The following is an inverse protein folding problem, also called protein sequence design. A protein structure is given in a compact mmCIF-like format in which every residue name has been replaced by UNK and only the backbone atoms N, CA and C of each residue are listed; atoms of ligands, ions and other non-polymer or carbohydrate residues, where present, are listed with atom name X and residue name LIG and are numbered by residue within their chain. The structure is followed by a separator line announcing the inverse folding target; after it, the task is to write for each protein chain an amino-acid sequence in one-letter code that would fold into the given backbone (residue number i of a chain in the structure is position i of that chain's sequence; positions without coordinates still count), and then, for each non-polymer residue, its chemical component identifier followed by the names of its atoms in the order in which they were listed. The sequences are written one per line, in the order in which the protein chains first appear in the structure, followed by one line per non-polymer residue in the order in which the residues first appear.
data_IF_062687159705
#
_entry.id   IF_062687159705
#
_cell.length_a   1.000
_cell.length_b   1.000
_cell.length_c   1.000
_cell.angle_alpha   90.00
_cell.angle_beta   90.00
_cell.angle_gamma   90.00
#
_symmetry.space_group_name_H-M   'P 1'
#
loop_
_entity.id
_entity.type
_entity.pdbx_description
1 polymer ?
#
# COMPACT_ATOMS: atom_id res chain seq x y z
N UNK A 1 19.10 -19.38 47.87
CA UNK A 1 18.41 -19.60 47.54
C UNK A 1 18.07 -21.10 47.83
N UNK A 2 18.20 -21.61 48.55
CA UNK A 2 18.01 -23.39 49.00
C UNK A 2 17.44 -23.33 50.72
N UNK A 3 16.66 -22.78 50.94
CA UNK A 3 16.18 -23.53 52.35
C UNK A 3 14.55 -22.93 52.03
N UNK A 4 14.07 -22.87 50.84
CA UNK A 4 12.41 -21.82 51.29
C UNK A 4 11.79 -23.53 50.93
N UNK A 5 12.11 -25.04 50.98
CA UNK A 5 11.03 -26.04 50.57
C UNK A 5 10.85 -26.80 51.93
N UNK A 6 10.87 -26.70 52.90
CA UNK A 6 10.41 -27.45 54.06
C UNK A 6 8.63 -27.38 54.48
N UNK A 7 7.19 -27.97 54.64
CA UNK A 7 6.68 -28.18 55.21
C UNK A 7 4.87 -27.79 54.31
N UNK A 8 4.85 -28.04 53.13
CA UNK A 8 3.59 -28.29 52.07
C UNK A 8 2.99 -29.54 52.64
N UNK A 9 2.12 -29.73 53.31
CA UNK A 9 0.96 -30.51 53.57
C UNK A 9 0.58 -31.62 52.15
N UNK A 10 0.53 -32.95 52.52
CA UNK A 10 0.39 -33.55 51.09
C UNK A 10 -1.26 -33.63 50.24
N UNK A 11 -1.90 -32.80 51.03
CA UNK A 11 -3.22 -32.52 50.77
C UNK A 11 -3.07 -31.34 49.46
N UNK A 12 -2.24 -30.13 49.74
CA UNK A 12 -1.85 -29.09 48.71
C UNK A 12 -0.57 -29.63 47.74
N UNK A 13 0.04 -30.76 47.25
CA UNK A 13 0.61 -31.68 46.45
C UNK A 13 -0.49 -32.29 45.70
N UNK A 14 -1.72 -32.38 45.81
CA UNK A 14 -2.88 -33.23 44.95
C UNK A 14 -3.41 -31.98 44.18
N UNK A 15 -3.41 -30.99 44.58
CA UNK A 15 -4.24 -29.47 44.31
C UNK A 15 -3.34 -29.10 42.70
N UNK A 16 -1.73 -28.69 43.53
CA UNK A 16 -0.87 -28.36 42.27
C UNK A 16 -0.96 -29.33 40.77
N UNK A 17 -1.16 -30.38 40.88
CA UNK A 17 -0.83 -31.68 39.76
C UNK A 17 -2.31 -31.54 38.87
N UNK A 18 -3.73 -31.41 39.72
CA UNK A 18 -5.12 -31.40 38.88
C UNK A 18 -4.98 -30.09 37.91
N UNK A 19 -4.40 -28.98 38.52
CA UNK A 19 -4.50 -27.54 37.53
C UNK A 19 -3.82 -27.82 35.36
N UNK A 20 -2.82 -28.60 35.69
CA UNK A 20 -2.83 -28.63 34.26
C UNK A 20 -3.25 -28.83 33.43
N UNK A 21 -4.38 -30.14 33.74
CA UNK A 21 -4.65 -31.29 32.80
C UNK A 21 -6.21 -30.37 32.19
N UNK A 22 -6.74 -29.93 33.63
CA UNK A 22 -7.96 -28.76 32.71
C UNK A 22 -8.00 -28.05 31.98
N UNK A 23 -7.03 -27.12 32.21
CA UNK A 23 -6.04 -25.68 31.39
C UNK A 23 -6.25 -26.30 30.17
N UNK A 24 -5.05 -27.55 29.84
CA UNK A 24 -5.07 -27.88 28.33
C UNK A 24 -6.36 -28.25 27.50
N UNK A 25 -7.36 -29.09 27.98
CA UNK A 25 -8.52 -29.38 27.52
C UNK A 25 -9.40 -27.71 27.12
N UNK A 26 -9.63 -27.13 27.60
CA UNK A 26 -10.26 -25.82 27.09
C UNK A 26 -9.32 -25.24 26.34
N UNK A 27 -8.09 -25.66 26.21
CA UNK A 27 -7.05 -24.89 25.03
C UNK A 27 -7.23 -25.38 23.64
N UNK A 28 -7.26 -26.51 23.85
CA UNK A 28 -7.71 -27.46 23.00
C UNK A 28 -9.01 -27.24 22.39
N UNK A 29 -10.05 -27.04 23.22
CA UNK A 29 -11.29 -26.90 23.01
C UNK A 29 -11.44 -25.42 22.16
N UNK A 30 -10.49 -24.59 22.67
CA UNK A 30 -10.79 -22.60 21.70
C UNK A 30 -10.12 -22.90 20.34
N UNK A 31 -8.89 -22.90 20.66
CA UNK A 31 -8.80 -23.58 19.06
C UNK A 31 -9.31 -23.97 18.27
N UNK A 32 -10.21 -25.18 18.46
CA UNK A 32 -10.63 -26.10 17.72
C UNK A 32 -12.15 -24.95 17.52
N UNK A 33 -12.97 -24.08 18.13
CA UNK A 33 -13.48 -23.50 17.89
C UNK A 33 -13.22 -22.81 16.84
N UNK A 34 -12.34 -21.81 17.16
CA UNK A 34 -11.40 -20.81 16.48
C UNK A 34 -10.90 -21.07 15.16
N UNK A 35 -10.50 -22.19 14.93
CA UNK A 35 -10.71 -23.22 13.25
C UNK A 35 -11.68 -23.18 12.49
N UNK A 36 -13.15 -23.77 13.12
CA UNK A 36 -14.19 -24.03 12.69
C UNK A 36 -14.74 -22.64 12.24
N UNK A 37 -15.16 -21.83 13.40
CA UNK A 37 -15.37 -20.34 13.23
C UNK A 37 -15.02 -19.61 11.79
N UNK A 38 -13.16 -19.69 11.78
CA UNK A 38 -12.79 -19.30 10.80
C UNK A 38 -13.15 -19.57 9.22
N UNK A 39 -13.20 -20.94 9.21
CA UNK A 39 -13.45 -21.71 8.03
C UNK A 39 -14.73 -21.95 7.38
N UNK A 40 -16.17 -21.46 8.47
CA UNK A 40 -17.26 -21.17 7.63
C UNK A 40 -17.36 -19.35 7.11
N UNK A 41 -16.95 -19.65 5.54
CA UNK A 41 -17.18 -18.70 4.25
C UNK A 41 -18.98 -18.38 4.92
N UNK A 42 -19.57 -17.24 5.18
CA UNK A 42 -20.65 -16.43 5.45
C UNK A 42 -21.12 -16.51 3.45
N UNK A 43 -21.80 -17.82 3.35
CA UNK A 43 -22.88 -18.14 2.30
C UNK A 43 -24.33 -16.88 2.71
N UNK A 44 -23.63 -15.72 2.31
CA UNK A 44 -24.97 -14.91 1.70
C UNK A 44 -25.95 -15.50 0.66
N UNK A 45 -26.90 -16.07 0.77
CA UNK A 45 -27.66 -16.12 0.09
C UNK A 45 -28.50 -15.22 -0.74
N UNK A 46 -28.17 -14.32 -1.62
CA UNK A 46 -28.80 -13.42 -2.10
C UNK A 46 -30.62 -14.07 -2.38
N UNK A 47 -31.44 -13.90 -1.86
CA UNK A 47 -32.51 -14.01 -1.96
C UNK A 47 -33.04 -12.39 -2.60
N UNK A 48 -33.10 -12.73 -4.10
CA UNK A 48 -33.31 -11.96 -4.48
C UNK A 48 -35.12 -11.71 -4.35
N UNK A 49 -35.73 -10.61 -3.65
CA UNK A 49 -36.95 -9.86 -3.15
C UNK A 49 -37.38 -9.40 -4.42
N UNK A 50 -37.73 -10.02 -5.39
CA UNK A 50 -38.65 -9.45 -6.33
C UNK A 50 -40.29 -8.93 -5.49
N UNK A 51 -40.32 -7.65 -5.28
CA UNK A 51 -41.72 -6.97 -4.92
C UNK A 51 -42.46 -6.37 -6.16
N UNK A 52 -43.13 -7.03 -6.82
CA UNK A 52 -43.94 -6.31 -7.96
C UNK A 52 -45.48 -6.51 -6.82
N UNK A 53 -45.48 -5.78 -6.57
CA UNK A 53 -46.81 -4.80 -5.72
C UNK A 53 -47.98 -4.24 -6.88
N UNK A 54 -49.21 -4.85 -7.13
CA UNK A 54 -50.43 -4.48 -7.43
C UNK A 54 -50.78 -3.34 -8.63
N UNK A 55 -51.36 -4.38 -9.88
CA UNK A 55 -52.75 -3.76 -10.27
C UNK A 55 -53.58 -5.45 -10.40
N UNK A 56 -54.63 -5.04 -9.61
CA UNK A 56 -56.00 -5.66 -9.47
C UNK A 56 -56.14 -7.11 -10.09
N UNK A 57 -57.89 -7.58 -9.67
CA UNK A 57 -57.62 -8.76 -9.56
C UNK A 57 -59.28 -9.51 -10.64
N UNK A 58 -58.89 -10.27 -11.49
CA UNK A 58 -60.05 -11.38 -12.22
C UNK A 58 -59.79 -12.59 -11.89
N UNK A 59 -61.38 -12.80 -11.45
CA UNK A 59 -61.71 -14.56 -10.91
C UNK A 59 -61.61 -15.24 -11.87
N UNK A 60 -60.59 -16.60 -11.67
CA UNK A 60 -61.26 -17.81 -12.26
C UNK A 60 -61.13 -18.96 -10.93
N UNK A 61 -61.76 -19.91 -11.23
CA UNK A 61 -61.95 -21.13 -9.93
C UNK A 61 -60.80 -22.24 -10.18
N UNK A 62 -61.01 -23.41 -9.60
CA UNK A 62 -59.43 -24.17 -9.63
C UNK A 62 -59.52 -25.10 -10.43
N UNK A 63 -58.16 -25.48 -10.55
CA UNK A 63 -57.82 -26.64 -11.02
C UNK A 63 -56.21 -27.77 -10.05
N UNK A 64 -57.24 -28.27 -9.73
CA UNK A 64 -56.35 -29.54 -9.41
C UNK A 64 -55.26 -29.90 -9.99
N UNK A 65 -54.20 -30.13 -9.94
CA UNK A 65 -53.16 -31.26 -10.62
C UNK A 65 -51.99 -31.33 -9.49
N UNK A 66 -52.01 -32.59 -9.07
CA UNK A 66 -51.23 -33.06 -7.92
C UNK A 66 -49.09 -33.04 -8.77
N UNK A 67 -48.92 -32.45 -8.48
CA UNK A 67 -47.43 -32.25 -8.54
C UNK A 67 -46.36 -32.81 -7.57
N UNK A 68 -46.31 -34.18 -7.61
CA UNK A 68 -45.39 -35.52 -7.61
C UNK A 68 -43.55 -34.93 -7.04
N UNK A 69 -43.45 -35.16 -5.48
CA UNK A 69 -41.66 -35.16 -4.97
C UNK A 69 -41.11 -35.56 -5.93
N UNK A 70 -39.86 -35.17 -6.29
CA UNK A 70 -38.29 -35.37 -6.78
C UNK A 70 -37.33 -35.76 -5.69
N UNK A 71 -37.35 -37.39 -5.60
CA UNK A 71 -36.47 -37.50 -4.44
C UNK A 71 -35.05 -37.60 -4.82
N UNK A 72 -34.26 -37.57 -4.02
CA UNK A 72 -32.94 -36.85 -4.03
C UNK A 72 -32.50 -38.22 -4.53
N UNK A 73 -30.92 -37.71 -5.56
CA UNK A 73 -29.83 -38.92 -6.05
C UNK A 73 -29.10 -39.49 -4.93
N UNK A 74 -28.69 -40.46 -5.44
CA UNK A 74 -27.56 -41.32 -4.36
C UNK A 74 -26.36 -40.45 -5.03
N UNK A 75 -25.16 -40.82 -4.20
CA UNK A 75 -23.40 -40.87 -4.76
C UNK A 75 -23.60 -41.93 -5.13
N UNK A 76 -22.98 -41.27 -6.96
CA UNK A 76 -22.25 -42.42 -7.64
C UNK A 76 -20.49 -42.50 -7.66
N UNK A 77 -19.86 -43.16 -7.13
CA UNK A 77 -18.81 -43.95 -7.11
C UNK A 77 -18.25 -44.46 -8.25
N UNK A 78 -17.68 -43.92 -9.57
CA UNK A 78 -16.39 -44.50 -10.21
C UNK A 78 -15.29 -43.90 -11.02
N UNK A 79 -14.56 -44.72 -10.78
CA UNK A 79 -13.34 -44.76 -11.24
C UNK A 79 -13.31 -44.95 -12.97
N UNK A 80 -12.31 -44.44 -13.79
CA UNK A 80 -11.56 -45.18 -14.39
C UNK A 80 -10.45 -44.52 -15.09
N UNK A 81 -9.37 -44.75 -14.79
CA UNK A 81 -8.24 -45.70 -16.01
C UNK A 81 -7.94 -44.84 -17.30
N UNK A 82 -6.97 -44.82 -17.64
CA UNK A 82 -5.88 -44.52 -19.20
C UNK A 82 -6.68 -44.31 -20.58
N UNK A 83 -6.48 -43.59 -20.63
CA UNK A 83 -5.82 -43.13 -22.28
C UNK A 83 -5.07 -42.35 -22.45
N UNK A 84 -3.72 -41.68 -22.81
CA UNK A 84 -3.18 -41.88 -24.08
C UNK A 84 -3.85 -41.37 -25.68
N UNK A 85 -3.53 -40.47 -25.36
CA UNK A 85 -3.55 -39.61 -26.64
C UNK A 85 -2.07 -38.56 -27.01
N UNK A 86 -0.83 -39.49 -27.83
CA UNK A 86 0.22 -38.98 -28.81
C UNK A 86 -0.18 -37.81 -29.96
N UNK A 87 0.08 -36.86 -29.77
CA UNK A 87 0.38 -36.09 -30.90
C UNK A 87 1.84 -35.61 -31.20
N UNK A 88 2.27 -36.29 -32.07
CA UNK A 88 3.38 -36.16 -33.21
C UNK A 88 3.28 -35.19 -33.97
N UNK A 89 3.85 -34.27 -33.43
CA UNK A 89 4.27 -32.92 -34.81
C UNK A 89 5.13 -32.67 -34.52
N UNK A 90 6.43 -33.13 -35.51
CA UNK A 90 7.55 -33.13 -35.65
C UNK A 90 6.90 -32.93 -37.27
N UNK A 91 8.20 -32.04 -37.66
CA UNK A 91 8.61 -31.21 -38.89
C UNK A 91 7.71 -29.76 -39.49
N UNK A 92 8.94 -28.86 -39.86
CA UNK A 92 8.90 -27.83 -40.13
C UNK A 92 9.32 -26.40 -38.62
N UNK A 93 10.84 -26.10 -38.44
CA UNK A 93 11.08 -24.77 -38.92
C UNK A 93 12.32 -24.60 -39.02
N UNK A 94 12.93 -24.00 -39.90
CA UNK A 94 14.46 -24.28 -40.69
C UNK A 94 15.34 -23.25 -39.52
N UNK A 95 16.30 -23.49 -39.82
CA UNK A 95 17.54 -22.73 -39.11
C UNK A 95 17.10 -21.36 -38.65
N UNK A 96 17.31 -20.79 -37.96
CA UNK A 96 17.60 -19.23 -37.08
C UNK A 96 18.71 -19.55 -35.71
N UNK A 97 20.47 -19.55 -36.33
CA UNK A 97 21.04 -18.97 -35.88
C UNK A 97 21.08 -17.79 -34.90
N UNK A 98 21.29 -17.94 -33.59
CA UNK A 98 21.13 -16.56 -32.77
C UNK A 98 22.16 -15.82 -32.72
N UNK A 99 22.48 -15.26 -33.38
CA UNK A 99 22.91 -13.53 -33.32
C UNK A 99 23.06 -13.10 -31.82
N UNK A 100 23.72 -13.32 -31.11
CA UNK A 100 23.78 -12.99 -29.70
C UNK A 100 23.37 -11.29 -29.79
N UNK A 101 22.77 -10.54 -29.50
CA UNK A 101 22.67 -9.22 -29.60
C UNK A 101 23.26 -8.62 -28.21
N UNK A 102 25.01 -7.92 -28.76
CA UNK A 102 25.61 -7.38 -27.68
C UNK A 102 24.80 -6.83 -26.72
N UNK A 103 25.08 -7.71 -25.83
CA UNK A 103 25.47 -6.50 -24.25
C UNK A 103 25.27 -4.86 -23.83
N UNK A 104 24.68 -4.43 -24.92
CA UNK A 104 25.42 -2.81 -24.52
C UNK A 104 24.78 -2.90 -22.98
N UNK A 105 26.26 -2.43 -22.37
CA UNK A 105 26.68 -2.20 -21.15
C UNK A 105 25.17 -1.43 -20.18
N UNK A 106 24.76 -1.68 -18.95
CA UNK A 106 23.71 -1.12 -18.89
C UNK A 106 24.87 0.35 -18.32
N UNK A 107 23.99 1.42 -18.00
CA UNK A 107 24.93 2.61 -17.80
C UNK A 107 25.27 2.16 -15.75
N UNK A 108 25.96 2.29 -15.80
CA UNK A 108 26.66 2.15 -14.45
C UNK A 108 26.09 2.91 -13.42
N UNK A 109 25.38 2.65 -12.43
CA UNK A 109 24.67 3.22 -11.14
C UNK A 109 25.57 4.44 -10.47
N UNK A 110 25.49 5.78 -10.84
CA UNK A 110 26.18 6.68 -9.87
C UNK A 110 26.18 6.68 -8.30
N UNK A 111 27.10 6.26 -7.54
CA UNK A 111 26.70 6.01 -6.35
C UNK A 111 26.83 7.98 -5.74
N UNK A 112 25.22 8.13 -5.53
CA UNK A 112 24.73 9.08 -4.89
C UNK A 112 24.99 9.42 -3.79
N UNK A 113 26.16 10.50 -3.13
CA UNK A 113 26.60 10.71 -2.21
C UNK A 113 25.19 11.42 -0.91
N UNK A 114 25.11 10.27 0.14
CA UNK A 114 23.99 10.94 0.27
C UNK A 114 24.36 11.92 1.41
N UNK A 115 23.31 13.29 1.27
CA UNK A 115 23.50 14.31 2.28
C UNK A 115 23.33 13.97 3.83
N UNK A 116 24.33 14.39 4.40
CA UNK A 116 24.36 13.73 5.80
C UNK A 116 23.48 13.93 6.64
N UNK A 117 22.42 15.53 6.28
CA UNK A 117 21.57 15.68 6.82
C UNK A 117 19.95 15.06 6.74
N UNK A 118 19.88 14.33 5.78
CA UNK A 118 18.47 13.75 5.43
C UNK A 118 17.37 13.11 6.35
N UNK A 119 16.38 13.06 6.25
CA UNK A 119 15.45 12.01 7.26
C UNK A 119 15.58 10.90 6.79
N UNK A 120 15.77 9.60 7.90
CA UNK A 120 16.29 8.89 7.13
C UNK A 120 15.66 7.88 7.49
N UNK A 121 14.47 7.45 6.58
CA UNK A 121 13.53 5.89 6.87
C UNK A 121 13.69 4.92 7.51
N UNK A 122 13.54 4.79 9.06
CA UNK A 122 13.70 3.59 9.76
C UNK A 122 12.64 2.70 9.25
N UNK A 123 11.45 2.75 9.49
CA UNK A 123 10.48 1.38 8.88
C UNK A 123 8.96 2.14 8.69
N UNK A 124 8.53 1.06 7.91
CA UNK A 124 7.01 1.81 7.06
C UNK A 124 6.11 0.92 7.68
N UNK A 125 4.69 1.17 8.72
CA UNK A 125 3.93 0.80 9.26
C UNK A 125 3.14 0.97 8.03
N UNK A 126 2.18 -0.79 7.48
CA UNK A 126 1.08 -0.87 6.57
C UNK A 126 0.02 -1.50 7.04
N UNK A 127 -0.91 -1.01 6.35
CA UNK A 127 -1.99 -1.72 6.75
C UNK A 127 -2.42 -3.05 5.66
N UNK A 128 -2.73 -3.89 6.60
CA UNK A 128 -3.15 -5.33 5.54
C UNK A 128 -5.09 -5.36 4.70
N UNK A 129 -5.03 -4.39 3.58
CA UNK A 129 -6.43 -4.14 3.28
C UNK A 129 -7.26 -5.24 3.66
N UNK A 130 -7.17 -6.50 3.65
CA UNK A 130 -8.01 -7.64 3.35
C UNK A 130 -8.41 -8.27 5.65
N UNK A 131 -7.43 -7.69 6.31
CA UNK A 131 -7.54 -8.58 7.57
C UNK A 131 -7.47 -7.02 8.14
N UNK A 132 -7.04 -5.68 8.00
CA UNK A 132 -6.70 -4.89 8.63
C UNK A 132 -5.65 -4.85 9.73
N UNK A 133 -4.96 -5.44 9.51
CA UNK A 133 -3.48 -6.50 10.64
C UNK A 133 -2.13 -5.28 10.08
N UNK A 134 -1.55 -4.41 11.16
CA UNK A 134 -0.39 -3.63 10.79
C UNK A 134 0.36 -4.83 10.72
N UNK A 135 1.04 -3.88 10.00
CA UNK A 135 2.69 -4.97 9.25
C UNK A 135 3.45 -3.85 9.40
N UNK A 136 5.09 -4.27 9.98
CA UNK A 136 5.61 -2.82 10.22
C UNK A 136 6.79 -3.95 9.02
N UNK A 137 7.49 -2.84 7.75
CA UNK A 137 8.39 -3.33 7.30
C UNK A 137 9.79 -2.48 7.68
N UNK A 138 10.89 -3.03 7.88
CA UNK A 138 12.10 -2.88 8.03
C UNK A 138 13.00 -3.24 6.75
N UNK A 139 13.51 -2.83 6.07
CA UNK A 139 15.00 -3.00 5.07
C UNK A 139 14.09 -3.93 4.23
N UNK A 140 12.94 -4.09 4.17
CA UNK A 140 11.87 -4.42 2.72
C UNK A 140 11.61 -6.14 3.06
N UNK A 141 11.56 -6.06 4.35
CA UNK A 141 11.11 -6.98 5.37
C UNK A 141 9.70 -7.14 6.32
N UNK A 142 8.59 -7.65 5.70
CA UNK A 142 7.31 -7.58 6.37
C UNK A 142 6.99 -8.13 7.45
N UNK A 143 6.77 -7.94 8.81
CA UNK A 143 6.75 -8.36 9.73
C UNK A 143 5.43 -8.47 10.33
N UNK A 144 4.03 -9.23 10.22
CA UNK A 144 2.95 -8.87 10.82
C UNK A 144 2.96 -9.02 12.50
N UNK A 145 4.11 -9.84 13.05
CA UNK A 145 3.62 -10.24 14.54
C UNK A 145 5.29 -9.90 14.97
N UNK A 146 5.81 -9.84 15.74
CA UNK A 146 6.93 -9.56 16.90
C UNK A 146 7.89 -10.77 16.93
N UNK A 147 6.88 -12.16 16.82
CA UNK A 147 6.89 -13.40 17.02
C UNK A 147 8.11 -13.74 15.26
N UNK A 148 7.47 -13.56 14.49
CA UNK A 148 7.60 -13.37 13.14
C UNK A 148 9.38 -13.10 12.81
N UNK A 149 10.08 -12.21 13.72
CA UNK A 149 11.01 -12.05 13.69
C UNK A 149 11.83 -12.24 14.13
N UNK A 150 12.77 -12.98 13.26
CA UNK A 150 13.74 -14.53 13.52
C UNK A 150 15.00 -14.13 14.55
N UNK A 151 15.67 -12.80 13.69
CA UNK A 151 16.81 -11.90 14.47
C UNK A 151 16.37 -10.65 15.65
N UNK A 152 17.28 -11.46 16.39
CA UNK A 152 17.34 -10.90 18.41
C UNK A 152 17.45 -9.31 17.71
N UNK A 153 18.09 -8.85 17.01
CA UNK A 153 18.60 -7.44 16.96
C UNK A 153 17.44 -6.77 15.86
N UNK A 154 16.88 -7.02 15.33
CA UNK A 154 15.55 -6.83 14.52
C UNK A 154 14.74 -6.04 15.54
N UNK A 155 14.24 -7.84 16.44
CA UNK A 155 13.30 -7.34 16.98
C UNK A 155 13.63 -6.65 17.91
N UNK A 156 14.56 -6.37 18.53
CA UNK A 156 15.31 -5.20 19.58
C UNK A 156 15.15 -3.70 18.79
N UNK A 157 15.08 -3.45 17.90
CA UNK A 157 15.11 -2.61 16.78
C UNK A 157 13.61 -2.01 16.78
N UNK A 158 12.67 -2.95 16.42
CA UNK A 158 11.41 -2.90 16.64
C UNK A 158 10.77 -2.37 17.34
N UNK A 159 10.91 -3.28 18.36
CA UNK A 159 10.68 -2.62 20.16
C UNK A 159 11.43 -1.15 20.39
N UNK A 160 12.42 -0.73 20.54
CA UNK A 160 13.04 0.47 20.01
C UNK A 160 12.45 1.46 19.53
N UNK A 161 11.97 1.21 18.23
CA UNK A 161 11.15 2.17 17.46
C UNK A 161 9.68 2.15 18.05
N UNK A 162 8.81 1.30 18.40
CA UNK A 162 7.97 1.44 19.05
C UNK A 162 7.78 2.08 20.57
N UNK A 163 8.78 1.68 21.28
CA UNK A 163 8.70 3.06 22.34
C UNK A 163 9.16 4.31 22.23
N UNK A 164 10.01 4.92 21.03
CA UNK A 164 9.99 5.93 20.66
C UNK A 164 8.92 6.28 19.82
N UNK A 165 7.73 5.85 19.39
CA UNK A 165 6.50 6.27 18.28
C UNK A 165 5.54 6.26 19.74
N UNK A 166 6.00 5.47 20.91
CA UNK A 166 4.80 5.68 21.96
C UNK A 166 5.12 7.06 22.79
N UNK A 167 6.58 7.06 23.36
CA UNK A 167 6.91 8.45 23.65
C UNK A 167 6.57 9.25 23.04
N UNK A 168 6.68 9.51 21.48
CA UNK A 168 6.43 10.56 20.81
C UNK A 168 4.62 11.01 21.20
N UNK A 169 4.06 10.32 21.05
CA UNK A 169 2.45 10.48 21.17
C UNK A 169 2.19 10.81 22.73
N UNK A 170 3.34 11.25 23.57
CA UNK A 170 3.53 11.36 25.35
C UNK A 170 1.80 10.35 25.66
N UNK A 171 2.70 9.12 24.93
CA UNK A 171 1.91 7.60 25.99
C UNK A 171 0.15 7.28 25.44
N UNK A 172 0.09 8.47 24.65
CA UNK A 172 -1.71 8.22 24.38
C UNK A 172 -1.94 7.23 23.17
N UNK A 173 -2.63 6.35 23.59
CA UNK A 173 -3.31 5.26 22.91
C UNK A 173 -4.59 5.50 22.30
N UNK A 174 -5.29 5.03 21.15
CA UNK A 174 -6.25 4.94 20.51
C UNK A 174 -6.92 3.55 20.95
N UNK A 175 -8.06 3.37 21.88
CA UNK A 175 -8.90 2.19 21.55
C UNK A 175 -9.70 2.23 21.21
N UNK A 176 -10.80 0.92 20.92
CA UNK A 176 -12.53 1.40 20.87
C UNK A 176 -12.95 1.92 21.97
N UNK A 177 -12.48 1.98 23.06
CA UNK A 177 -13.01 2.32 24.41
C UNK A 177 -12.57 3.83 24.70
N UNK A 178 -12.47 4.86 23.52
CA UNK A 178 -11.55 5.91 23.64
C UNK A 178 -10.09 6.21 23.94
N UNK A 179 -9.65 7.71 24.01
CA UNK A 179 -7.70 7.53 24.18
C UNK A 179 -7.94 7.52 25.58
N UNK A 180 -6.70 6.57 25.68
CA UNK A 180 -6.37 6.43 26.98
C UNK A 180 -4.38 6.63 27.18
N UNK A 181 -4.39 7.22 27.74
CA UNK A 181 -2.58 7.45 28.48
C UNK A 181 -1.99 6.26 29.00
N UNK A 182 -1.05 5.92 28.01
CA UNK A 182 -0.48 4.76 29.37
C UNK A 182 0.79 5.66 29.31
N UNK A 183 1.97 5.54 30.95
CA UNK A 183 2.50 5.99 31.20
C UNK A 183 3.59 5.74 30.17
N UNK A 184 4.06 7.02 29.38
CA UNK A 184 5.70 6.32 28.48
C UNK A 184 6.53 5.66 29.12
N UNK A 185 7.26 4.93 28.28
CA UNK A 185 8.39 4.33 28.87
C UNK A 185 9.24 5.04 29.01
N UNK A 186 10.18 5.29 30.19
CA UNK A 186 11.39 6.10 29.60
C UNK A 186 12.12 5.83 28.78
N UNK A 187 12.40 5.88 27.63
CA UNK A 187 12.79 5.46 26.46
C UNK A 187 14.35 6.39 26.50
N UNK A 188 15.52 5.67 26.55
CA UNK A 188 16.91 6.60 26.66
C UNK A 188 16.95 7.28 25.49
N UNK A 189 17.92 8.31 25.34
CA UNK A 189 18.46 8.95 23.83
C UNK A 189 18.36 8.86 22.42
N UNK A 190 17.43 9.02 21.29
CA UNK A 190 17.01 8.26 20.31
C UNK A 190 18.61 7.04 19.63
N UNK A 191 18.61 6.24 19.14
CA UNK A 191 19.09 5.51 18.63
C UNK A 191 19.82 5.99 17.29
N UNK A 192 21.27 6.76 17.79
CA UNK A 192 21.92 7.08 16.32
C UNK A 192 21.63 6.28 15.35
N UNK A 193 21.33 6.83 13.70
CA UNK A 193 20.94 5.78 13.03
C UNK A 193 22.26 4.70 13.05
N UNK A 194 22.27 3.98 12.55
CA UNK A 194 23.24 2.46 12.38
C UNK A 194 23.40 2.47 11.15
N UNK A 195 24.37 3.28 10.89
CA UNK A 195 25.54 3.54 9.54
C UNK A 195 25.49 2.25 9.22
N UNK A 196 25.28 1.91 8.09
CA UNK A 196 25.10 0.69 7.88
C UNK A 196 26.57 0.80 6.84
N UNK A 197 27.69 0.06 7.03
CA UNK A 197 28.98 0.56 7.14
C UNK A 197 28.80 -0.40 4.84
N UNK A 198 28.92 0.84 4.16
CA UNK A 198 28.71 0.98 2.59
C UNK A 198 30.61 -0.06 2.20
N UNK A 199 31.15 -0.92 2.91
CA UNK A 199 32.86 -0.54 2.85
C UNK A 199 33.26 -1.79 1.81
N UNK A 200 32.63 -2.22 0.66
CA UNK A 200 32.93 -2.86 -0.37
C UNK A 200 32.60 -2.31 -2.04
N UNK A 201 32.27 -1.48 -2.16
CA UNK A 201 32.14 -0.79 -3.71
C UNK A 201 33.28 0.26 -3.99
N UNK A 202 34.17 0.44 -3.62
CA UNK A 202 35.11 1.15 -3.91
C UNK A 202 36.45 1.57 -4.96
N UNK A 203 36.37 0.14 -5.34
CA UNK A 203 37.27 -0.37 -6.92
C UNK A 203 36.82 -0.76 -8.10
N UNK A 204 36.39 0.58 -8.94
CA UNK A 204 36.13 -0.14 -10.15
C UNK A 204 35.55 1.31 -11.54
N UNK A 205 36.26 2.02 -10.97
CA UNK A 205 35.91 3.68 -11.97
C UNK A 205 37.35 3.87 -12.48
N UNK A 206 37.90 3.51 -13.40
CA UNK A 206 38.86 3.94 -14.92
C UNK A 206 38.25 3.97 -15.46
N UNK A 207 39.24 4.74 -16.55
CA UNK A 207 38.85 5.53 -18.02
C UNK A 207 37.37 6.36 -18.13
N UNK A 208 37.27 7.61 -18.45
CA UNK A 208 36.49 8.35 -19.40
C UNK A 208 37.53 9.04 -20.41
N UNK A 209 36.97 8.37 -21.72
CA UNK A 209 37.31 9.42 -23.12
C UNK A 209 36.09 10.89 -23.49
N UNK A 210 36.65 11.70 -22.97
CA UNK A 210 36.36 13.01 -23.55
C UNK A 210 35.22 13.03 -24.75
N UNK A 211 33.81 13.64 -24.84
CA UNK A 211 33.05 13.93 -25.53
C UNK A 211 32.87 15.49 -26.09
N UNK A 212 33.13 15.88 -26.97
CA UNK A 212 33.10 17.48 -27.75
C UNK A 212 32.01 17.66 -27.47
N UNK A 213 32.41 19.47 -26.83
CA UNK A 213 31.36 20.65 -26.50
C UNK A 213 30.18 20.75 -27.50
N UNK A 214 28.84 21.06 -26.72
CA UNK A 214 28.07 20.93 -27.82
C UNK A 214 27.80 22.81 -27.87
N UNK A 215 27.77 23.52 -28.81
CA UNK A 215 27.36 25.06 -28.74
C UNK A 215 26.43 25.54 -28.26
N UNK A 216 26.51 26.42 -27.43
CA UNK A 216 25.23 27.28 -26.84
C UNK A 216 23.72 27.65 -28.13
N UNK A 217 22.59 27.29 -27.52
CA UNK A 217 21.80 28.18 -28.48
C UNK A 217 21.54 29.11 -27.71
N UNK A 218 21.89 30.57 -28.66
CA UNK A 218 21.52 31.87 -28.76
C UNK A 218 19.81 32.03 -28.36
N UNK A 219 19.49 32.06 -27.03
CA UNK A 219 17.92 32.08 -26.66
C UNK A 219 17.91 33.82 -27.46
N UNK A 220 16.65 34.34 -27.51
CA UNK A 220 16.24 35.45 -27.61
C UNK A 220 15.72 36.25 -26.39
N UNK A 221 16.72 37.62 -25.81
CA UNK A 221 15.96 37.91 -24.82
C UNK A 221 14.07 38.56 -25.18
N UNK A 222 13.36 38.26 -24.09
CA UNK A 222 12.27 38.68 -24.72
C UNK A 222 11.67 40.18 -24.27
N UNK A 223 11.06 40.76 -25.31
CA UNK A 223 11.11 41.94 -25.23
C UNK A 223 10.22 42.85 -23.82
N UNK A 224 11.04 43.87 -23.16
CA UNK A 224 10.90 44.67 -21.86
C UNK A 224 8.47 44.67 -21.18
N UNK A 225 8.19 44.64 -22.75
CA UNK A 225 7.19 44.91 -22.75
C UNK A 225 6.02 44.16 -22.02
N UNK A 226 6.74 42.77 -22.08
CA UNK A 226 5.68 41.63 -21.52
C UNK A 226 6.03 40.94 -19.83
N UNK A 227 7.13 42.16 -19.42
CA UNK A 227 7.21 42.05 -18.05
C UNK A 227 6.41 42.29 -17.20
N UNK A 228 6.07 44.13 -17.39
CA UNK A 228 4.93 44.41 -17.12
C UNK A 228 3.38 44.56 -16.89
N UNK A 229 3.26 43.67 -18.51
CA UNK A 229 1.77 42.74 -18.08
C UNK A 229 1.39 41.78 -17.05
N UNK A 230 2.93 40.78 -17.02
CA UNK A 230 2.83 40.07 -16.34
C UNK A 230 2.74 40.53 -14.98
N UNK A 231 3.36 41.46 -14.07
CA UNK A 231 2.94 42.11 -12.81
C UNK A 231 1.92 42.70 -12.54
N UNK A 232 0.93 43.40 -13.63
CA UNK A 232 -0.23 44.03 -13.74
C UNK A 232 -1.46 42.89 -12.96
N UNK A 233 -1.17 41.73 -13.80
CA UNK A 233 -2.00 40.33 -13.67
C UNK A 233 -1.86 40.30 -12.11
N UNK A 234 -0.89 39.95 -11.69
CA UNK A 234 -0.98 39.23 -9.76
C UNK A 234 -1.57 40.31 -9.10
N UNK A 235 -1.02 41.57 -9.27
CA UNK A 235 -2.29 42.64 -8.67
C UNK A 235 -3.53 42.96 -8.51
N UNK A 236 -4.25 42.45 -10.23
CA UNK A 236 -5.64 42.49 -10.01
C UNK A 236 -6.53 41.19 -9.48
N UNK A 237 -5.68 39.95 -9.02
CA UNK A 237 -6.18 38.98 -7.98
C UNK A 237 -6.62 39.21 -7.12
N UNK A 238 -7.09 40.63 -6.45
CA UNK A 238 -7.72 40.88 -5.08
C UNK A 238 -8.74 39.80 -4.84
N UNK A 239 -8.59 39.22 -3.57
CA UNK A 239 -9.24 37.87 -3.12
C UNK A 239 -11.02 39.02 -2.34
N UNK A 240 -12.15 38.40 -3.18
CA UNK A 240 -12.93 38.84 -2.88
C UNK A 240 -13.33 37.97 -1.52
N UNK A 241 -13.82 38.98 -0.98
CA UNK A 241 -14.25 38.75 0.57
C UNK A 241 -14.90 37.35 0.80
N UNK A 242 -14.95 36.30 1.14
CA UNK A 242 -15.87 35.18 1.30
C UNK A 242 -16.78 35.35 2.40
N UNK A 243 -17.79 35.26 2.22
CA UNK A 243 -19.27 35.69 3.51
C UNK A 243 -18.97 35.52 4.62
N UNK A 244 -18.70 35.28 5.85
CA UNK A 244 -18.99 35.43 7.13
C UNK A 244 -20.13 34.28 7.27
N UNK A 245 -19.79 33.14 8.03
CA UNK A 245 -21.25 31.77 8.18
C UNK A 245 -21.76 32.87 9.62
N UNK A 246 -23.35 33.13 9.43
CA UNK A 246 -23.95 33.56 10.54
C UNK A 246 -24.36 32.15 11.60
N UNK A 247 -23.60 33.02 12.55
CA UNK A 247 -23.64 32.37 13.79
C UNK A 247 -25.12 31.99 14.77
N UNK A 248 -25.36 30.89 14.49
CA UNK A 248 -26.23 29.68 14.81
C UNK A 248 -26.07 29.34 16.22
N UNK A 249 -27.27 30.10 16.80
CA UNK A 249 -26.70 29.94 18.50
C UNK A 249 -27.68 28.72 18.98
N UNK A 250 -27.13 27.90 18.90
CA UNK A 250 -27.65 26.10 19.69
C UNK A 250 -27.11 26.34 20.52
N UNK A 251 -27.93 25.61 22.03
CA UNK A 251 -27.59 25.71 23.16
C UNK A 251 -27.53 24.45 23.56
N UNK A 252 -26.87 23.38 22.77
CA UNK A 252 -26.67 21.88 23.17
C UNK A 252 -25.11 21.28 22.60
N UNK A 253 -24.56 21.31 23.95
CA UNK A 253 -22.90 20.76 24.58
C UNK A 253 -21.86 20.28 22.89
N UNK A 254 -21.57 20.74 22.12
CA UNK A 254 -20.49 20.41 21.23
C UNK A 254 -19.20 20.63 21.54
N UNK A 255 -18.21 18.75 21.81
CA UNK A 255 -17.09 18.80 22.30
C UNK A 255 -16.42 19.59 21.01
N UNK A 256 -15.84 20.32 21.17
CA UNK A 256 -14.56 21.79 20.93
C UNK A 256 -13.91 20.30 20.30
N UNK A 257 -13.47 19.72 19.36
CA UNK A 257 -12.38 19.11 18.44
C UNK A 257 -11.19 20.15 18.47
N UNK A 258 -10.23 19.79 19.07
CA UNK A 258 -9.02 20.77 18.70
C UNK A 258 -8.64 20.38 17.70
N UNK A 259 -8.14 22.04 16.58
CA UNK A 259 -7.99 21.73 15.04
C UNK A 259 -6.41 20.60 14.77
N UNK A 260 -6.93 19.88 14.59
CA UNK A 260 -5.55 18.83 14.30
C UNK A 260 -4.61 19.12 13.64
N UNK A 261 -3.51 19.60 14.36
CA UNK A 261 -2.75 19.97 13.44
C UNK A 261 -2.12 19.55 11.94
N UNK A 262 -2.12 20.46 10.83
CA UNK A 262 -2.20 20.66 9.65
C UNK A 262 -0.72 19.78 9.61
N UNK A 263 -0.81 18.51 9.69
CA UNK A 263 1.02 18.09 8.61
C UNK A 263 1.18 18.48 7.49
N UNK A 264 2.46 19.24 7.27
CA UNK A 264 3.14 19.47 6.26
C UNK A 264 1.98 18.32 5.21
N UNK A 265 1.37 19.39 4.20
CA UNK A 265 1.15 18.43 3.19
C UNK A 265 2.24 17.69 2.70
N UNK A 266 2.43 16.39 2.52
CA UNK A 266 3.27 15.71 2.54
C UNK A 266 3.40 15.22 0.25
N UNK A 267 4.58 16.36 0.45
CA UNK A 267 5.21 16.56 -1.16
C UNK A 267 4.74 15.45 -1.69
N UNK A 268 2.91 15.64 -2.53
CA UNK A 268 2.92 14.40 -3.19
C UNK A 268 3.42 14.70 -4.95
N UNK A 269 4.67 14.49 -5.09
CA UNK A 269 5.26 14.41 -6.74
C UNK A 269 4.52 13.56 -7.12
N UNK A 270 3.58 12.44 -7.08
CA UNK A 270 2.83 11.96 -8.77
C UNK A 270 1.70 12.51 -8.72
N UNK A 271 0.94 13.28 -7.55
CA UNK A 271 0.06 14.16 -7.38
C UNK A 271 -0.06 15.32 -8.60
N UNK A 272 1.36 16.05 -8.13
CA UNK A 272 1.60 17.03 -9.09
C UNK A 272 1.70 17.04 -10.20
N UNK A 273 2.89 15.76 -10.65
CA UNK A 273 2.99 15.31 -11.83
C UNK A 273 1.90 15.04 -12.87
N UNK A 274 0.95 13.99 -12.05
CA UNK A 274 -0.25 13.76 -12.50
C UNK A 274 -1.24 15.02 -13.13
N UNK A 275 -1.13 16.07 -11.94
CA UNK A 275 -1.73 17.43 -12.77
C UNK A 275 -1.34 17.85 -13.79
N UNK A 276 -0.55 17.77 -13.96
CA UNK A 276 0.35 18.80 -15.23
C UNK A 276 -0.11 17.43 -16.14
N UNK A 277 0.21 16.44 -16.47
CA UNK A 277 -0.52 14.82 -17.09
C UNK A 277 -1.63 15.53 -18.08
N UNK A 278 -2.94 15.44 -16.86
CA UNK A 278 -4.09 15.86 -17.37
C UNK A 278 -4.36 17.08 -17.67
N UNK A 279 -3.34 18.31 -17.13
CA UNK A 279 -3.94 19.63 -17.91
C UNK A 279 -3.36 19.42 -19.54
N UNK A 280 -2.32 18.68 -19.67
CA UNK A 280 -1.88 18.47 -20.96
C UNK A 280 -2.81 17.74 -21.75
N UNK A 281 -2.95 16.37 -21.00
CA UNK A 281 -4.35 15.29 -22.22
C UNK A 281 -5.58 15.64 -22.79
N UNK A 282 -6.11 16.68 -21.59
CA UNK A 282 -7.09 17.71 -22.37
C UNK A 282 -6.65 18.58 -23.72
N UNK A 283 -6.24 19.14 -24.51
CA UNK A 283 -5.35 19.55 -25.82
C UNK A 283 -5.01 18.34 -26.32
N UNK A 284 -4.83 17.73 -26.12
CA UNK A 284 -3.20 16.20 -26.61
C UNK A 284 -4.76 15.45 -27.55
N UNK A 285 -4.36 15.28 -29.01
CA UNK A 285 -5.50 13.85 -29.49
C UNK A 285 -5.49 12.98 -28.96
N UNK A 286 -4.78 12.55 -27.99
CA UNK A 286 -5.05 11.54 -27.24
C UNK A 286 -5.74 11.81 -26.49
N UNK A 287 -6.67 12.44 -25.91
CA UNK A 287 -7.49 12.32 -24.59
C UNK A 287 -8.87 11.75 -24.84
N UNK A 288 -9.14 11.48 -26.32
CA UNK A 288 -9.86 10.23 -26.50
C UNK A 288 -10.05 9.25 -26.45
N UNK A 289 -8.54 8.64 -26.61
CA UNK A 289 -7.95 7.11 -26.94
C UNK A 289 -7.41 6.41 -25.58
N UNK A 290 -6.52 7.40 -25.21
CA UNK A 290 -5.74 6.87 -23.82
C UNK A 290 -6.13 7.78 -22.39
N UNK A 291 -6.01 6.58 -21.70
CA UNK A 291 -6.19 7.36 -20.16
C UNK A 291 -4.57 7.16 -19.92
N UNK A 292 -4.68 7.93 -19.12
CA UNK A 292 -2.93 8.03 -18.50
C UNK A 292 -3.13 8.86 -17.41
N UNK A 293 -2.86 7.85 -16.19
CA UNK A 293 -2.56 8.52 -14.22
C UNK A 293 -1.45 7.99 -14.04
N UNK A 294 -0.89 8.86 -13.25
CA UNK A 294 0.04 8.87 -12.23
C UNK A 294 0.08 8.52 -11.09
N UNK A 295 0.69 7.88 -10.30
CA UNK A 295 0.35 7.30 -8.60
C UNK A 295 1.40 7.06 -7.97
N UNK A 296 1.47 7.63 -6.90
CA UNK A 296 2.80 7.07 -6.32
C UNK A 296 2.80 5.91 -6.31
N UNK A 297 3.79 5.02 -6.18
CA UNK A 297 4.59 3.73 -6.15
C UNK A 297 4.27 3.36 -4.38
N UNK A 298 4.23 2.27 -3.54
CA UNK A 298 4.60 2.14 -2.49
C UNK A 298 5.76 2.46 -2.29
N UNK A 299 6.82 1.86 -2.53
CA UNK A 299 8.50 2.33 -1.98
C UNK A 299 8.56 3.68 -2.52
N UNK A 300 7.59 4.57 -2.76
CA UNK A 300 8.02 6.21 -2.92
C UNK A 300 8.28 6.69 -4.22
N UNK A 301 8.35 5.90 -5.22
CA UNK A 301 8.32 5.76 -6.77
C UNK A 301 7.14 6.20 -7.42
N UNK A 302 7.14 6.95 -8.31
CA UNK A 302 6.22 7.15 -9.45
C UNK A 302 5.88 6.05 -10.28
N UNK A 303 4.90 5.42 -10.27
CA UNK A 303 4.08 4.65 -11.37
C UNK A 303 3.33 5.31 -12.44
N UNK A 304 3.32 4.65 -13.66
CA UNK A 304 2.75 5.25 -14.20
C UNK A 304 1.43 4.47 -15.31
N UNK A 305 0.14 4.47 -14.78
CA UNK A 305 -1.14 3.82 -15.44
C UNK A 305 -1.29 4.29 -17.04
N UNK A 306 -0.70 3.49 -17.80
CA UNK A 306 -1.56 3.96 -19.41
C UNK A 306 -2.66 2.73 -19.66
N UNK A 307 -3.95 3.24 -20.12
CA UNK A 307 -4.96 2.04 -20.37
C UNK A 307 -5.34 0.91 -19.46
N UNK A 308 -4.81 1.50 -18.09
CA UNK A 308 -4.78 0.17 -17.21
C UNK A 308 -3.97 -0.54 -16.75
N UNK A 309 -2.50 -0.71 -17.83
CA UNK A 309 -1.15 -1.16 -17.61
C UNK A 309 -0.52 0.12 -16.96
N UNK A 310 0.53 -0.67 -15.82
CA UNK A 310 1.07 0.02 -15.24
C UNK A 310 2.68 -0.02 -15.43
N UNK A 311 3.55 1.14 -15.83
CA UNK A 311 5.10 1.39 -16.18
C UNK A 311 5.78 1.99 -14.90
N UNK A 312 6.69 1.26 -14.49
CA UNK A 312 7.77 1.92 -13.93
C UNK A 312 8.39 3.38 -14.35
N UNK A 313 9.10 3.41 -15.69
CA UNK A 313 9.78 4.34 -16.23
C UNK A 313 8.87 5.21 -17.44
N UNK A 314 8.80 6.74 -17.82
CA UNK A 314 8.38 6.39 -19.15
C UNK A 314 8.52 6.09 -20.26
N UNK A 315 10.26 5.81 -19.97
CA UNK A 315 11.11 5.20 -21.28
C UNK A 315 10.51 3.71 -21.46
N UNK A 316 9.75 3.18 -20.23
CA UNK A 316 8.72 1.90 -20.79
C UNK A 316 7.41 1.58 -21.79
N UNK A 317 7.25 3.18 -22.03
CA UNK A 317 5.93 2.86 -22.31
C UNK A 317 5.82 2.40 -23.94
N UNK A 318 4.98 2.01 -24.64
CA UNK A 318 5.56 1.58 -25.94
C UNK A 318 4.72 2.50 -27.23
N UNK A 319 4.00 3.67 -26.33
CA UNK A 319 3.26 4.46 -27.13
C UNK A 319 4.04 5.76 -27.08
N UNK A 320 5.01 6.23 -28.32
CA UNK A 320 5.87 7.05 -28.03
C UNK A 320 4.46 8.70 -28.13
N UNK A 321 3.81 8.73 -28.55
CA UNK A 321 3.27 10.16 -28.33
C UNK A 321 2.64 10.45 -26.43
N UNK A 322 2.71 9.26 -26.06
CA UNK A 322 2.01 8.88 -24.49
C UNK A 322 3.36 9.22 -23.55
N UNK A 323 4.80 9.17 -24.26
CA UNK A 323 5.68 9.08 -23.25
C UNK A 323 6.19 10.56 -23.33
N UNK A 324 6.12 11.07 -24.77
CA UNK A 324 6.59 12.68 -25.13
C UNK A 324 5.99 13.39 -24.15
N UNK A 325 4.33 13.12 -23.90
CA UNK A 325 3.79 14.22 -23.45
C UNK A 325 3.94 13.93 -21.62
N UNK A 326 4.41 12.42 -21.30
CA UNK A 326 4.74 12.35 -20.07
C UNK A 326 6.26 12.77 -19.60
N UNK A 327 6.80 12.63 -20.33
CA UNK A 327 8.58 13.34 -20.14
C UNK A 327 8.36 14.83 -20.26
N UNK A 328 7.34 15.50 -20.58
CA UNK A 328 7.38 16.44 -21.14
C UNK A 328 6.84 17.33 -19.46
N UNK A 329 5.46 17.00 -19.15
CA UNK A 329 4.53 16.96 -17.93
C UNK A 329 6.16 16.96 -16.74
N UNK A 330 6.79 15.68 -17.04
CA UNK A 330 7.85 15.92 -15.55
C UNK A 330 8.53 17.00 -15.49
N UNK A 331 9.20 17.54 -17.24
CA UNK A 331 10.53 18.65 -17.42
C UNK A 331 9.60 19.75 -16.86
N UNK A 332 8.54 20.02 -16.72
CA UNK A 332 7.30 21.37 -16.70
C UNK A 332 7.61 21.16 -14.79
N UNK A 333 7.08 20.10 -14.06
CA UNK A 333 7.12 20.26 -13.16
C UNK A 333 8.54 20.04 -12.38
N UNK A 334 9.27 19.76 -12.48
CA UNK A 334 10.91 20.38 -12.57
C UNK A 334 11.21 21.64 -12.53
N UNK A 335 10.50 22.42 -13.57
CA UNK A 335 10.66 23.99 -14.07
C UNK A 335 10.00 25.02 -12.71
N UNK A 336 8.95 23.93 -11.93
CA UNK A 336 7.80 24.52 -11.54
C UNK A 336 8.36 25.02 -9.83
#
# INVERSE_FOLDING_TARGET
MAEFLGTAAPSQLLILMAFPLTGAALLIGFLVFFYVRRNQKPQMKHGVVVTDETADPVASEPTAVAVTVPAAPPPQNKKPAAEALGLKLDLLNKNITPEQPKLNSAPAAVPRQAKINEPVELARLLRDPHSGQLIVDVGGQRYAKLADVTDKKMGQFILKLAAHLLAFTNGMTISEAGVKTTPAPKVGPAPEPILVPITDLAKSVAATPATPEPSEPVIPKPPPEAEAAFLASLQAKKVEPEPEPTAGRGLFGRTTTAPIPTLIPALNLAKEINTIVQARLIYSPLAETTKVDVISAFDGGIRINVNGTFYETPDDIPDPAVKALIKESIKQWERS
#
